data_IF_061496381545
#
_entry.id   IF_061496381545
#
_cell.length_a   1.000
_cell.length_b   1.000
_cell.length_c   1.000
_cell.angle_alpha   90.00
_cell.angle_beta   90.00
_cell.angle_gamma   90.00
#
_symmetry.space_group_name_H-M   'P 1'
#
loop_
_entity.id
_entity.type
_entity.pdbx_description
1 polymer ?
#
# COMPACT_ATOMS: atom_id res chain seq x y z
N UNK A 1 12.12 16.78 -2.75
CA UNK A 1 11.16 15.88 -1.93
C UNK A 1 10.16 16.08 -1.25
N UNK A 2 8.40 16.30 -1.48
CA UNK A 2 7.46 16.47 -0.78
C UNK A 2 7.38 15.32 0.54
N UNK A 3 7.00 16.22 1.61
CA UNK A 3 6.95 14.95 2.90
C UNK A 3 5.73 14.14 2.97
N UNK A 4 5.79 13.55 3.37
CA UNK A 4 4.39 12.78 3.26
C UNK A 4 3.98 13.17 4.69
N UNK A 5 2.27 13.54 4.77
CA UNK A 5 1.20 14.14 5.42
C UNK A 5 0.34 12.58 5.96
N UNK A 6 -0.22 12.72 6.86
CA UNK A 6 -1.23 11.67 7.74
C UNK A 6 -2.35 12.22 6.94
N UNK A 7 -2.92 11.00 6.32
CA UNK A 7 -4.88 11.25 6.61
C UNK A 7 -5.59 11.62 8.41
N UNK A 8 -6.44 12.17 7.82
CA UNK A 8 -7.14 12.61 9.14
C UNK A 8 -8.22 10.99 9.26
N UNK A 9 -8.76 10.58 10.95
CA UNK A 9 -9.29 9.21 10.92
C UNK A 9 -10.62 9.86 10.00
N UNK A 10 -10.93 10.58 9.83
CA UNK A 10 -12.92 10.57 8.85
C UNK A 10 -12.02 10.27 7.35
N UNK A 11 -10.94 10.59 7.01
CA UNK A 11 -10.45 10.88 5.43
C UNK A 11 -9.89 9.10 5.40
N UNK A 12 -9.62 8.67 6.28
CA UNK A 12 -9.53 7.07 6.33
C UNK A 12 -10.67 6.22 6.30
N UNK A 13 -11.35 6.73 7.15
CA UNK A 13 -13.14 5.67 7.03
C UNK A 13 -13.93 6.28 5.62
N UNK A 14 -13.87 7.30 5.15
CA UNK A 14 -14.13 7.38 3.68
C UNK A 14 -13.65 7.13 2.78
N UNK A 15 -12.14 6.98 2.88
CA UNK A 15 -11.44 5.89 2.30
C UNK A 15 -11.65 4.19 2.10
N UNK A 16 -11.70 3.73 3.74
CA UNK A 16 -11.86 2.53 3.70
C UNK A 16 -13.53 1.54 3.43
N UNK A 17 -14.59 2.96 3.53
CA UNK A 17 -15.85 2.39 2.90
C UNK A 17 -15.97 1.86 1.72
N UNK A 18 -16.72 0.64 1.75
CA UNK A 18 -17.31 -0.22 0.76
C UNK A 18 -16.06 -1.12 0.18
N UNK A 19 -14.44 -0.54 0.49
CA UNK A 19 -13.86 -1.15 -0.22
C UNK A 19 -13.43 -2.10 0.19
N UNK A 20 -13.26 -3.40 -1.24
CA UNK A 20 -12.15 -4.74 -1.15
C UNK A 20 -11.04 -4.36 -2.01
N UNK A 21 -10.09 -3.75 -1.08
CA UNK A 21 -8.82 -3.57 -1.79
C UNK A 21 -7.84 -5.01 -2.09
N UNK A 22 -8.46 -6.24 -1.67
CA UNK A 22 -7.63 -7.41 -1.69
C UNK A 22 -8.19 -8.06 -3.05
N UNK A 23 -9.49 -7.39 -3.93
CA UNK A 23 -10.09 -8.03 -4.79
C UNK A 23 -10.19 -6.93 -6.15
N UNK A 24 -10.00 -5.72 -5.56
CA UNK A 24 -9.43 -4.76 -6.45
C UNK A 24 -8.37 -3.61 -6.09
N UNK A 25 -7.62 -3.80 -7.02
CA UNK A 25 -6.09 -2.96 -6.65
C UNK A 25 -5.66 -2.03 -7.59
N UNK A 26 -7.11 -1.20 -8.06
CA UNK A 26 -7.06 -0.13 -9.25
C UNK A 26 -6.55 1.10 -8.32
N UNK A 27 -6.31 2.42 -8.87
CA UNK A 27 -6.41 3.90 -8.07
C UNK A 27 -8.22 4.17 -7.72
N UNK A 28 -8.34 4.40 -6.68
CA UNK A 28 -9.07 4.87 -5.98
C UNK A 28 -9.57 6.73 -6.02
N UNK A 29 -10.43 7.06 -5.59
CA UNK A 29 -10.60 8.90 -4.91
C UNK A 29 -10.20 8.62 -4.07
N UNK A 30 -9.40 9.79 -3.38
CA UNK A 30 -9.07 10.38 -2.43
C UNK A 30 -9.78 11.22 -1.41
N UNK A 31 -10.48 11.11 -0.30
CA UNK A 31 -11.47 12.03 0.31
C UNK A 31 -10.77 13.05 0.87
N UNK A 32 -9.00 13.57 0.26
CA UNK A 32 -8.77 14.63 1.34
C UNK A 32 -8.49 15.71 -0.08
N UNK A 33 -8.31 15.45 -1.36
CA UNK A 33 -7.87 16.14 -2.38
C UNK A 33 -8.75 15.78 -3.85
N UNK A 34 -9.90 14.90 -3.59
CA UNK A 34 -10.46 14.81 -4.75
C UNK A 34 -10.06 14.13 -5.91
N UNK A 35 -8.84 13.36 -6.24
CA UNK A 35 -8.51 12.96 -6.90
C UNK A 35 -8.20 11.12 -7.01
N UNK A 36 -8.67 10.64 -8.01
CA UNK A 36 -8.55 9.12 -8.24
C UNK A 36 -6.92 9.08 -8.39
N UNK A 37 -6.13 8.97 -7.21
CA UNK A 37 -4.44 8.45 -6.88
C UNK A 37 -4.31 7.66 -5.56
N UNK A 38 -5.96 6.95 -4.61
CA UNK A 38 -5.18 6.31 -3.53
C UNK A 38 -4.40 5.09 -4.28
N UNK A 39 -4.05 4.33 -3.96
CA UNK A 39 -3.16 3.38 -3.97
C UNK A 39 -2.96 2.44 -2.45
N UNK A 40 -2.92 1.04 -2.25
CA UNK A 40 -2.57 0.25 -1.64
C UNK A 40 -1.49 -0.97 -1.50
N UNK A 41 -0.65 -0.89 -0.87
CA UNK A 41 0.23 -1.70 -0.43
C UNK A 41 0.11 -2.67 0.14
N UNK A 42 0.54 -4.10 0.77
CA UNK A 42 0.51 -4.47 1.64
C UNK A 42 2.17 -5.11 2.24
N UNK A 43 2.30 -4.63 3.00
CA UNK A 43 3.90 -5.50 3.63
C UNK A 43 3.68 -7.00 4.56
N UNK A 44 4.19 -7.67 4.08
CA UNK A 44 4.47 -9.28 4.79
C UNK A 44 5.19 -8.76 6.15
N UNK A 45 4.95 -8.73 7.52
CA UNK A 45 6.24 -8.92 8.85
C UNK A 45 5.89 -9.97 9.58
N UNK A 46 6.91 -10.13 10.69
CA UNK A 46 6.37 -11.14 11.60
C UNK A 46 6.56 -10.48 12.81
N UNK A 47 5.36 -10.18 13.53
CA UNK A 47 5.14 -9.85 14.94
C UNK A 47 5.02 -10.86 15.67
N UNK A 48 5.83 -10.49 16.94
CA UNK A 48 6.09 -12.08 18.64
C UNK A 48 6.05 -13.56 17.19
N UNK A 49 6.53 -13.58 16.33
CA UNK A 49 6.56 -14.81 15.51
C UNK A 49 5.80 -15.21 14.92
N UNK A 50 4.28 -13.96 14.76
CA UNK A 50 3.35 -14.55 13.89
C UNK A 50 3.05 -14.06 12.52
N UNK A 51 2.59 -14.51 11.61
CA UNK A 51 2.46 -13.41 10.07
C UNK A 51 1.50 -12.52 10.32
N UNK A 52 1.95 -11.06 10.24
CA UNK A 52 0.94 -9.52 9.97
C UNK A 52 1.13 -9.38 8.99
N UNK A 53 0.91 -7.88 8.68
CA UNK A 53 0.50 -7.60 7.65
C UNK A 53 0.11 -6.13 7.83
N UNK A 54 1.55 -5.01 7.24
CA UNK A 54 1.46 -3.67 7.63
C UNK A 54 0.53 -3.28 5.81
N UNK A 55 -0.98 -2.48 6.04
CA UNK A 55 -1.41 -1.80 4.76
C UNK A 55 -0.67 -0.73 5.22
N UNK A 56 -0.11 0.34 4.33
CA UNK A 56 0.25 0.81 3.63
C UNK A 56 -0.98 1.27 2.28
N UNK A 57 -1.63 2.48 2.75
CA UNK A 57 -2.60 3.61 2.06
C UNK A 57 -2.18 5.01 1.87
N UNK A 58 -1.76 5.64 0.41
CA UNK A 58 -1.77 6.79 -0.04
C UNK A 58 -2.06 7.61 -1.19
N UNK A 59 -1.98 8.66 -0.74
CA UNK A 59 -2.38 9.21 -2.33
C UNK A 59 -1.22 10.18 -2.93
N UNK A 60 -0.98 9.45 -4.28
CA UNK A 60 -0.04 10.07 -5.22
C UNK A 60 0.29 11.27 -5.75
N UNK A 61 -1.53 11.95 -5.47
CA UNK A 61 -1.25 13.47 -5.88
C UNK A 61 -1.13 14.16 -4.69
N UNK A 62 -2.11 14.04 -3.65
CA UNK A 62 -1.80 15.06 -2.28
C UNK A 62 -0.69 14.53 -1.19
N UNK A 63 -0.20 13.39 -1.65
CA UNK A 63 1.07 12.88 -0.46
C UNK A 63 0.55 12.50 0.85
N UNK A 64 -0.45 12.77 1.15
CA UNK A 64 -1.48 11.92 2.33
C UNK A 64 -1.42 10.34 2.35
N UNK A 65 -0.73 10.32 3.55
CA UNK A 65 -1.18 8.49 3.67
C UNK A 65 -1.77 7.67 5.19
N UNK A 66 -2.28 6.67 5.34
CA UNK A 66 -2.07 6.01 6.73
C UNK A 66 -1.44 4.68 6.62
N UNK A 67 -0.79 3.99 7.43
CA UNK A 67 -0.63 3.12 7.59
C UNK A 67 -1.17 2.30 9.01
N UNK A 68 -1.39 1.23 8.67
CA UNK A 68 -2.23 -0.12 9.85
C UNK A 68 -1.79 -1.34 9.64
N UNK A 69 -1.41 -1.87 11.00
CA UNK A 69 -1.10 -3.37 10.71
C UNK A 69 -2.00 -4.10 11.33
N UNK A 70 -1.97 -5.38 10.98
CA UNK A 70 -3.19 -6.24 11.64
C UNK A 70 -2.68 -7.81 11.43
N UNK A 71 -3.28 -9.02 11.57
CA UNK A 71 -2.80 -10.32 11.61
C UNK A 71 -3.14 -10.54 10.03
N UNK A 72 -2.37 -11.66 9.60
CA UNK A 72 -2.39 -11.90 8.09
C UNK A 72 -3.96 -12.87 8.07
N UNK A 73 -4.61 -12.46 7.26
CA UNK A 73 -6.15 -12.69 6.91
C UNK A 73 -5.41 -14.65 6.23
N UNK A 74 -6.48 -15.63 7.08
CA UNK A 74 -6.51 -17.05 6.68
C UNK A 74 -6.46 -17.38 5.41
N UNK A 75 -5.05 -17.86 4.96
CA UNK A 75 -5.58 -18.08 3.09
C UNK A 75 -5.33 -17.30 2.23
N UNK A 76 -4.58 -16.22 2.64
CA UNK A 76 -4.63 -14.69 1.87
C UNK A 76 -3.25 -15.13 1.08
N UNK A 77 -2.90 -15.63 -0.14
CA UNK A 77 -1.48 -15.47 -0.97
C UNK A 77 -1.34 -14.06 -1.23
N UNK A 78 -0.21 -13.47 -1.42
CA UNK A 78 0.52 -12.20 -1.74
C UNK A 78 1.19 -12.96 -2.48
N UNK A 79 1.10 -12.12 -3.73
CA UNK A 79 2.39 -12.49 -4.40
C UNK A 79 3.25 -10.87 -5.24
N UNK A 80 4.18 -11.01 -4.63
CA UNK A 80 4.96 -9.33 -4.47
C UNK A 80 6.24 -9.65 -5.13
N UNK A 81 6.00 -8.92 -6.52
CA UNK A 81 7.28 -9.21 -7.68
C UNK A 81 8.00 -8.09 -7.49
N UNK A 82 7.91 -6.80 -6.04
CA UNK A 82 8.89 -5.85 -6.33
C UNK A 82 9.91 -6.22 -5.50
N UNK A 83 10.39 -7.35 -4.99
CA UNK A 83 11.56 -7.52 -4.80
C UNK A 83 12.40 -8.03 -5.90
N UNK A 84 11.98 -8.97 -7.51
CA UNK A 84 12.46 -9.06 -8.32
C UNK A 84 12.52 -8.29 -9.07
N UNK A 85 11.68 -6.77 -9.17
CA UNK A 85 11.97 -5.47 -9.45
C UNK A 85 12.84 -4.73 -9.62
N UNK A 86 13.09 -4.64 -8.60
CA UNK A 86 14.03 -3.61 -7.89
C UNK A 86 14.15 -4.02 -6.38
N UNK A 87 15.52 -4.91 -6.07
CA UNK A 87 15.70 -5.47 -5.20
C UNK A 87 16.53 -4.26 -4.74
N UNK A 88 16.81 -3.30 -4.74
CA UNK A 88 17.98 -1.98 -4.30
C UNK A 88 16.53 -1.52 -3.82
N UNK A 89 15.66 -1.14 -4.31
CA UNK A 89 14.60 -0.26 -3.80
C UNK A 89 14.15 -1.25 -2.48
N UNK A 90 13.92 -2.36 -2.44
CA UNK A 90 13.36 -3.30 -2.03
C UNK A 90 14.18 -3.49 -0.63
N UNK A 91 15.61 -3.47 -0.29
CA UNK A 91 16.51 -2.97 0.55
C UNK A 91 16.13 -1.81 1.39
N UNK A 92 15.62 -1.16 0.63
CA UNK A 92 15.74 0.24 1.49
C UNK A 92 14.35 1.06 1.82
N UNK A 93 13.65 -0.69 1.72
CA UNK A 93 11.85 -0.29 1.90
C UNK A 93 11.80 0.37 3.77
N UNK A 94 12.53 0.37 4.60
CA UNK A 94 12.35 0.35 5.70
C UNK A 94 13.10 1.95 6.07
N UNK A 95 13.71 2.78 5.34
CA UNK A 95 14.41 3.76 5.61
C UNK A 95 14.23 4.83 5.34
N UNK A 96 13.35 5.28 4.72
CA UNK A 96 12.13 6.26 4.44
C UNK A 96 10.91 6.15 3.56
N UNK A 97 9.58 6.37 4.06
CA UNK A 97 8.19 6.37 3.57
C UNK A 97 7.99 7.07 2.30
N UNK A 98 8.92 8.44 2.45
CA UNK A 98 8.58 9.19 1.34
C UNK A 98 9.41 8.61 0.47
N UNK A 99 10.10 7.44 0.03
CA UNK A 99 11.52 7.28 -0.65
C UNK A 99 10.27 6.34 -1.51
N UNK A 100 10.26 5.36 -0.65
CA UNK A 100 9.19 4.30 -0.70
C UNK A 100 8.00 4.29 -1.69
N UNK A 101 7.06 5.42 -1.33
CA UNK A 101 5.75 5.71 -1.65
C UNK A 101 6.73 6.17 -3.41
N UNK A 102 7.20 7.22 -3.64
CA UNK A 102 7.50 7.42 -5.16
C UNK A 102 8.56 6.38 -5.86
N UNK A 103 9.09 5.26 -5.54
CA UNK A 103 9.22 4.48 -5.49
C UNK A 103 8.17 2.72 -6.69
N UNK A 104 6.66 3.39 -5.61
CA UNK A 104 5.86 2.70 -5.58
C UNK A 104 4.96 3.26 -6.70
N UNK A 105 5.21 4.85 -6.43
CA UNK A 105 4.16 5.50 -8.04
C UNK A 105 5.02 5.22 -8.95
N UNK A 106 6.29 5.27 -9.40
CA UNK A 106 6.80 5.04 -10.58
C UNK A 106 6.65 3.67 -10.98
N UNK A 107 6.35 2.41 -10.16
CA UNK A 107 6.12 1.45 -10.28
C UNK A 107 4.83 1.17 -11.23
N UNK A 108 3.52 1.93 -10.47
CA UNK A 108 2.36 2.20 -11.01
C UNK A 108 2.50 3.03 -12.11
N UNK A 109 2.95 4.14 -11.90
CA UNK A 109 2.98 4.80 -13.64
C UNK A 109 3.52 3.48 -14.63
N UNK A 110 4.21 3.03 -14.21
CA UNK A 110 5.05 2.30 -15.32
C UNK A 110 4.19 1.14 -15.72
N UNK A 111 2.98 0.83 -15.33
CA UNK A 111 2.08 -0.32 -15.27
C UNK A 111 2.54 -1.28 -14.60
N UNK A 112 3.20 -1.60 -13.72
CA UNK A 112 3.93 -2.61 -13.33
C UNK A 112 3.68 -2.49 -11.64
N UNK A 113 2.28 -3.37 -11.62
CA UNK A 113 1.39 -3.62 -10.19
C UNK A 113 2.45 -4.50 -9.73
N UNK A 114 3.39 -4.22 -8.13
CA UNK A 114 4.06 -5.27 -7.35
C UNK A 114 3.59 -6.20 -6.66
N UNK A 115 2.00 -6.03 -6.58
CA UNK A 115 1.24 -7.02 -5.58
C UNK A 115 0.08 -7.52 -6.46
N UNK A 116 -0.08 -8.77 -6.32
CA UNK A 116 -1.08 -9.43 -6.56
C UNK A 116 -2.02 -10.63 -5.33
N UNK A 117 -3.15 -10.65 -5.34
CA UNK A 117 -3.62 -11.45 -4.16
C UNK A 117 -4.39 -12.32 -4.56
N UNK A 118 -4.39 -13.54 -3.88
CA UNK A 118 -5.53 -14.68 -4.50
C UNK A 118 -5.82 -15.45 -2.77
N UNK A 119 -6.38 -16.47 -3.13
CA UNK A 119 -7.38 -16.79 -1.90
C UNK A 119 -7.06 -18.55 -1.98
N UNK A 120 -6.21 -19.03 -0.86
CA UNK A 120 -6.38 -20.30 -0.94
C UNK A 120 -7.95 -20.73 -0.59
N UNK A 121 -8.52 -21.60 -1.28
CA UNK A 121 -9.85 -22.32 -1.26
C UNK A 121 -9.90 -23.15 0.01
#
# INVERSE_FOLDING_TARGET
>A
MSRMTRFTSQEVEAIGQGRKFLQDQSEWLCSACGEVSVRTYLRETRRANRPALINYTWCAACRRMTESSGPMPPGLIISDQWREVDPVAWAEFDTSLSKLFARLDRLWQDGVLPQSFSWTR
#
